data_IF_445301576837
#
_entry.id   IF_445301576837
#
_cell.length_a   1.000
_cell.length_b   1.000
_cell.length_c   1.000
_cell.angle_alpha   90.00
_cell.angle_beta   90.00
_cell.angle_gamma   90.00
#
_symmetry.space_group_name_H-M   'P 1'
#
loop_
_entity.id
_entity.type
_entity.pdbx_description
1 polymer ?
#
# COMPACT_ATOMS: atom_id res chain seq x y z
N UNK A 1 14.24 -4.06 -15.64
CA UNK A 1 14.55 -3.90 -14.71
C UNK A 1 12.48 -4.09 -14.69
N UNK A 2 11.89 -5.52 -14.67
CA UNK A 2 10.31 -5.77 -14.59
C UNK A 2 10.31 -5.09 -13.16
N UNK A 3 9.05 -4.21 -12.67
CA UNK A 3 8.15 -3.65 -12.05
C UNK A 3 7.99 -4.65 -10.57
N UNK A 4 8.13 -5.11 -9.48
CA UNK A 4 7.54 -5.92 -8.60
C UNK A 4 7.80 -7.84 -8.81
N UNK A 5 9.01 -7.63 -9.67
CA UNK A 5 8.81 -9.22 -10.23
C UNK A 5 9.94 -9.78 -8.37
N UNK A 6 10.13 -11.03 -8.61
CA UNK A 6 11.15 -11.74 -7.66
C UNK A 6 12.23 -11.11 -7.26
N UNK A 7 12.93 -10.65 -7.87
CA UNK A 7 14.03 -9.50 -7.71
C UNK A 7 13.96 -8.15 -7.50
N UNK A 8 12.88 -7.94 -7.04
CA UNK A 8 12.47 -6.43 -6.79
C UNK A 8 13.95 -6.15 -5.78
N UNK A 9 14.06 -4.78 -6.37
CA UNK A 9 15.34 -4.10 -5.66
C UNK A 9 16.36 -4.86 -5.26
N UNK A 10 16.57 -6.07 -5.61
CA UNK A 10 17.75 -7.31 -6.05
C UNK A 10 18.83 -7.10 -6.80
N UNK A 11 19.63 -6.06 -6.88
CA UNK A 11 20.37 -6.00 -7.85
C UNK A 11 22.00 -6.94 -8.34
N UNK A 12 22.47 -7.99 -7.34
CA UNK A 12 23.14 -8.82 -7.65
C UNK A 12 22.44 -10.60 -7.31
N UNK A 13 23.34 -11.20 -8.05
CA UNK A 13 23.60 -12.65 -7.22
C UNK A 13 23.81 -12.84 -5.84
N UNK A 14 24.31 -12.16 -5.08
CA UNK A 14 24.73 -11.88 -3.46
C UNK A 14 23.77 -12.13 -3.16
N UNK A 15 22.66 -10.36 -3.36
CA UNK A 15 21.61 -10.09 -2.80
C UNK A 15 20.67 -10.69 -2.95
N UNK A 16 19.92 -11.57 -3.83
CA UNK A 16 19.10 -12.09 -4.41
C UNK A 16 19.59 -13.34 -3.61
N UNK A 17 20.89 -14.21 -2.93
CA UNK A 17 21.38 -15.59 -2.50
C UNK A 17 21.00 -14.87 -0.80
N UNK A 18 21.28 -13.90 -0.43
CA UNK A 18 21.35 -13.16 1.07
C UNK A 18 19.34 -13.40 1.06
N UNK A 19 18.36 -12.76 0.67
CA UNK A 19 17.09 -12.59 0.74
C UNK A 19 16.07 -14.21 0.89
N UNK A 20 16.95 -14.50 0.05
CA UNK A 20 16.29 -16.12 -0.20
C UNK A 20 16.65 -16.96 1.09
N UNK A 21 17.76 -16.60 1.72
CA UNK A 21 17.80 -17.62 3.08
C UNK A 21 17.07 -16.68 4.13
N UNK A 22 16.36 -15.86 4.01
CA UNK A 22 15.52 -14.75 5.15
C UNK A 22 14.24 -14.71 4.65
N UNK A 23 13.85 -14.68 3.79
CA UNK A 23 12.01 -14.53 2.89
C UNK A 23 11.07 -15.21 3.86
N UNK A 24 11.62 -16.31 4.62
CA UNK A 24 10.77 -17.24 4.60
C UNK A 24 10.66 -17.62 6.63
N UNK A 25 11.21 -16.26 7.14
CA UNK A 25 11.45 -16.37 8.63
C UNK A 25 10.22 -15.28 9.04
N UNK A 26 9.83 -15.61 10.06
CA UNK A 26 8.79 -14.74 10.95
C UNK A 26 8.96 -13.05 10.75
N UNK A 27 7.96 -12.55 10.83
CA UNK A 27 7.72 -11.21 10.94
C UNK A 27 7.53 -10.79 12.22
N UNK A 28 9.24 -10.38 13.19
CA UNK A 28 9.06 -9.89 14.84
C UNK A 28 8.50 -7.89 14.35
N UNK A 29 7.51 -7.78 14.42
CA UNK A 29 6.94 -6.69 14.61
C UNK A 29 6.92 -6.04 16.19
N UNK A 30 7.82 -5.39 17.10
CA UNK A 30 8.22 -5.22 18.39
C UNK A 30 7.51 -3.78 18.14
N UNK A 31 6.99 -2.81 17.39
CA UNK A 31 6.65 -1.34 17.23
C UNK A 31 5.69 -1.01 16.02
N UNK A 32 4.24 -1.05 16.73
CA UNK A 32 3.44 -1.71 15.56
C UNK A 32 2.06 -0.31 15.85
N UNK A 33 1.66 0.48 15.20
CA UNK A 33 0.66 1.29 15.50
C UNK A 33 -0.71 0.70 15.23
N UNK A 34 -0.98 -0.86 15.22
CA UNK A 34 -2.42 -1.41 15.10
C UNK A 34 -2.94 -1.47 16.04
N UNK A 35 -4.24 -1.00 16.29
CA UNK A 35 -5.61 -1.18 17.18
C UNK A 35 -5.58 -2.82 17.78
N UNK A 36 -5.84 -2.76 18.87
CA UNK A 36 -5.16 -4.31 19.58
C UNK A 36 -6.97 -4.69 19.83
N UNK A 37 -7.80 -3.88 20.30
CA UNK A 37 -9.11 -3.55 19.85
C UNK A 37 -9.61 -4.37 18.38
N UNK A 38 -9.07 -3.72 17.16
CA UNK A 38 -9.78 -4.37 16.15
C UNK A 38 -9.00 -6.02 15.77
N UNK A 39 -7.84 -6.28 16.38
CA UNK A 39 -7.41 -7.72 16.28
C UNK A 39 -8.24 -8.47 17.15
N UNK A 40 -8.10 -7.80 18.64
CA UNK A 40 -9.00 -8.59 19.79
C UNK A 40 -11.17 -8.91 18.49
N UNK A 41 -11.33 -7.97 17.91
CA UNK A 41 -12.65 -8.46 17.73
C UNK A 41 -12.65 -9.02 16.25
N UNK A 42 -11.66 -9.29 15.57
CA UNK A 42 -11.35 -10.04 14.19
C UNK A 42 -12.45 -9.11 13.63
N UNK A 43 -12.19 -7.46 13.49
CA UNK A 43 -13.08 -6.41 12.79
C UNK A 43 -12.74 -6.76 10.98
N UNK A 44 -13.57 -7.16 10.32
CA UNK A 44 -14.34 -7.13 8.85
C UNK A 44 -13.91 -5.64 8.13
N UNK A 45 -13.50 -5.50 7.25
CA UNK A 45 -13.56 -4.15 6.34
C UNK A 45 -14.50 -4.57 5.43
N UNK A 46 -15.39 -3.64 5.06
CA UNK A 46 -16.40 -3.66 4.17
C UNK A 46 -15.89 -3.08 2.73
N UNK A 47 -14.74 -2.71 2.87
CA UNK A 47 -14.19 -2.25 1.63
C UNK A 47 -12.84 -1.69 1.39
N UNK A 48 -12.13 -1.89 0.07
CA UNK A 48 -10.68 -1.75 -0.09
C UNK A 48 -10.24 -0.10 0.95
N UNK A 49 -11.21 0.58 0.63
CA UNK A 49 -11.06 1.98 1.14
C UNK A 49 -10.49 2.61 2.52
N UNK A 50 -11.25 1.34 3.20
CA UNK A 50 -11.29 1.33 4.97
C UNK A 50 -9.80 0.67 5.19
N UNK A 51 -9.37 -0.37 4.50
CA UNK A 51 -8.17 -1.24 4.84
C UNK A 51 -6.77 0.07 4.37
N UNK A 52 -6.99 0.33 3.37
CA UNK A 52 -5.87 1.03 2.50
C UNK A 52 -5.77 2.84 2.35
N UNK A 53 -7.30 3.23 2.83
CA UNK A 53 -7.38 5.10 3.40
C UNK A 53 -7.77 5.47 4.35
N UNK A 54 -8.24 4.29 5.04
CA UNK A 54 -8.68 4.85 6.77
C UNK A 54 -7.69 5.25 7.51
N UNK A 55 -7.09 4.83 7.59
CA UNK A 55 -5.45 5.14 8.17
C UNK A 55 -4.47 5.89 8.24
N UNK A 56 -4.17 5.52 6.64
CA UNK A 56 -2.71 5.83 5.83
C UNK A 56 -2.49 7.67 5.48
N UNK A 57 -1.99 7.93 6.82
CA UNK A 57 -1.46 9.44 6.71
C UNK A 57 -0.88 9.99 5.77
N UNK A 58 0.59 8.95 4.49
CA UNK A 58 0.94 9.06 4.04
C UNK A 58 0.63 9.31 2.73
N UNK A 59 -0.53 8.31 2.50
CA UNK A 59 -1.70 7.96 1.27
C UNK A 59 -1.94 9.65 1.04
N UNK A 60 -2.94 10.00 2.46
CA UNK A 60 -3.39 11.31 2.36
C UNK A 60 -2.58 12.48 1.60
N UNK A 61 -1.20 12.62 2.32
CA UNK A 61 -0.41 13.72 2.42
C UNK A 61 0.35 14.08 1.17
N UNK A 62 0.22 12.59 0.85
CA UNK A 62 0.52 12.59 -0.99
C UNK A 62 -0.94 13.22 -1.74
N UNK A 63 -1.86 12.61 -1.66
CA UNK A 63 -3.40 13.01 -2.24
C UNK A 63 -3.13 15.04 -2.12
N UNK A 64 -2.89 15.12 -0.86
CA UNK A 64 -2.95 16.75 -0.55
C UNK A 64 -1.74 17.67 -1.37
N UNK A 65 -0.80 16.82 -1.53
CA UNK A 65 0.22 17.26 -2.51
C UNK A 65 -0.21 17.46 -3.97
N UNK A 66 -0.97 16.18 -4.52
CA UNK A 66 -1.07 16.09 -5.64
C UNK A 66 -2.44 17.20 -6.02
N UNK A 67 -3.11 17.98 -5.15
CA UNK A 67 -4.32 18.85 -5.12
C UNK A 67 -5.58 18.63 -5.29
N UNK A 68 -5.85 17.07 -4.12
CA UNK A 68 -6.60 16.38 -4.26
C UNK A 68 -7.35 17.10 -3.11
N UNK A 69 -8.81 17.64 -3.78
CA UNK A 69 -9.53 18.21 -2.48
C UNK A 69 -10.17 17.18 -1.16
N UNK A 70 -9.98 17.74 0.07
CA UNK A 70 -10.01 17.05 1.50
C UNK A 70 -11.20 16.48 1.87
N UNK A 71 -12.49 16.82 0.72
CA UNK A 71 -13.55 15.82 0.67
C UNK A 71 -13.34 14.37 -0.26
N UNK A 72 -12.37 14.33 -0.48
CA UNK A 72 -12.03 12.70 -1.31
C UNK A 72 -11.35 12.32 -0.95
N UNK A 73 -10.66 12.67 0.64
CA UNK A 73 -9.50 12.39 1.77
C UNK A 73 -9.79 11.72 2.75
N UNK A 74 -10.05 12.71 3.83
CA UNK A 74 -10.82 12.55 4.86
C UNK A 74 -12.28 13.48 5.08
N UNK A 75 -12.84 13.64 4.25
CA UNK A 75 -14.50 14.14 4.28
C UNK A 75 -15.59 13.09 3.69
N UNK A 76 -16.51 13.25 3.60
CA UNK A 76 -17.56 12.71 3.29
C UNK A 76 -18.11 12.12 1.97
N UNK A 77 -16.83 12.03 0.69
CA UNK A 77 -17.20 11.51 -0.25
C UNK A 77 -17.54 9.78 -0.16
N UNK A 78 -17.98 9.27 -1.43
CA UNK A 78 -17.88 7.83 -1.49
C UNK A 78 -16.41 7.19 -1.28
N UNK A 79 -16.59 5.76 -0.76
CA UNK A 79 -15.34 5.28 -1.02
C UNK A 79 -14.88 5.02 -2.33
N UNK A 80 -15.93 4.69 -3.63
CA UNK A 80 -15.21 4.72 -4.55
C UNK A 80 -15.01 6.11 -5.29
N UNK A 81 -14.88 7.06 -4.91
CA UNK A 81 -14.39 8.16 -5.04
C UNK A 81 -13.13 8.32 -4.53
N UNK A 82 -12.94 8.33 -3.10
CA UNK A 82 -11.42 8.10 -2.69
C UNK A 82 -10.86 7.36 -3.10
N UNK A 83 -11.04 6.12 -3.45
CA UNK A 83 -9.91 5.39 -4.14
C UNK A 83 -9.80 5.56 -5.93
N UNK A 84 -10.68 6.12 -6.64
CA UNK A 84 -10.56 6.93 -7.89
C UNK A 84 -9.23 8.12 -7.60
N UNK A 85 -9.34 8.93 -6.74
CA UNK A 85 -8.81 10.01 -6.51
C UNK A 85 -7.42 9.36 -5.94
N UNK A 86 -7.07 8.52 -5.00
CA UNK A 86 -6.03 7.73 -4.93
C UNK A 86 -5.17 7.19 -6.18
N UNK A 87 -5.92 6.39 -6.95
CA UNK A 87 -5.48 6.22 -8.41
C UNK A 87 -4.82 7.16 -8.82
N UNK A 88 -5.71 8.27 -9.25
CA UNK A 88 -4.70 9.22 -10.12
C UNK A 88 -3.73 9.60 -9.12
N UNK A 89 -3.74 9.54 -7.95
CA UNK A 89 -2.48 10.09 -6.99
C UNK A 89 -1.74 9.60 -7.37
N UNK A 90 -1.56 8.05 -7.05
CA UNK A 90 -0.69 7.05 -7.64
C UNK A 90 -0.01 7.07 -8.82
N UNK A 91 -1.35 6.90 -9.92
CA UNK A 91 -0.11 7.43 -11.08
C UNK A 91 0.35 8.37 -11.52
N UNK A 92 0.98 9.36 -10.66
CA UNK A 92 2.09 10.30 -10.60
C UNK A 92 3.05 10.07 -9.61
N UNK A 93 2.94 9.17 -8.83
CA UNK A 93 3.75 8.93 -7.51
C UNK A 93 5.42 7.97 -8.08
N UNK A 94 5.80 7.83 -9.14
CA UNK A 94 7.07 7.55 -9.28
C UNK A 94 8.38 8.36 -8.76
N UNK A 95 8.78 7.40 -8.36
CA UNK A 95 10.33 7.52 -7.31
C UNK A 95 9.79 7.58 -5.74
N UNK A 96 8.30 7.47 -5.69
CA UNK A 96 7.61 7.46 -4.00
C UNK A 96 7.56 6.10 -3.69
N UNK A 97 7.80 6.12 -2.35
CA UNK A 97 7.73 4.94 -1.50
C UNK A 97 6.38 4.06 -2.14
N UNK A 98 5.20 4.73 -1.51
CA UNK A 98 3.41 4.33 -1.74
C UNK A 98 3.29 3.85 -3.05
N UNK A 99 4.10 4.02 -4.27
CA UNK A 99 4.16 3.72 -5.68
C UNK A 99 4.84 1.79 -5.15
N UNK A 100 5.39 1.62 -4.90
CA UNK A 100 6.05 0.09 -4.46
C UNK A 100 4.95 -0.16 -3.03
N UNK A 101 4.93 0.08 -2.09
CA UNK A 101 3.45 -0.53 -1.43
C UNK A 101 2.43 -0.86 -1.81
N UNK A 102 1.78 -0.23 -2.30
CA UNK A 102 0.76 -0.08 -3.08
C UNK A 102 0.41 -1.63 -4.18
N UNK A 103 1.27 -1.40 -4.79
CA UNK A 103 1.64 -2.41 -5.75
C UNK A 103 2.03 -3.66 -4.84
N UNK A 104 3.01 -3.84 -4.45
CA UNK A 104 3.64 -4.70 -3.09
C UNK A 104 1.87 -5.69 -2.33
N UNK A 105 1.30 -4.57 -2.09
CA UNK A 105 -0.08 -4.83 -1.20
C UNK A 105 -0.94 -5.45 -1.78
N UNK A 106 -1.09 -5.09 -3.19
CA UNK A 106 -1.99 -5.36 -3.93
C UNK A 106 -1.27 -6.74 -4.62
N UNK A 107 -0.41 -6.98 -4.88
CA UNK A 107 0.34 -8.39 -5.02
C UNK A 107 0.57 -9.64 -3.64
N UNK A 108 0.73 -9.38 -2.69
CA UNK A 108 0.66 -10.27 -1.70
C UNK A 108 -0.14 -10.19 -1.00
N UNK A 109 -1.23 -9.77 -1.21
CA UNK A 109 -2.40 -9.80 0.35
C UNK A 109 -3.63 -9.88 -0.60
N UNK A 110 -3.91 -9.64 -2.07
CA UNK A 110 -4.78 -9.54 -2.71
C UNK A 110 -4.48 -10.78 -4.12
N UNK A 111 -3.80 -10.80 -4.46
CA UNK A 111 -3.20 -11.73 -5.29
C UNK A 111 -3.50 -10.65 -7.08
N UNK A 112 -3.77 -9.44 -6.91
CA UNK A 112 -3.72 -8.57 -7.72
C UNK A 112 -2.39 -8.43 -8.18
N UNK A 113 -1.85 -9.01 -9.94
CA UNK A 113 -0.46 -8.79 -10.51
C UNK A 113 -0.43 -7.10 -11.51
N UNK A 114 -2.20 -7.07 -11.65
CA UNK A 114 -2.05 -5.55 -12.34
C UNK A 114 -1.50 -4.14 -11.29
N UNK A 115 -1.32 -3.18 -12.66
CA UNK A 115 -0.94 -2.06 -12.10
C UNK A 115 -2.16 -1.37 -11.43
N UNK A 116 -2.10 -0.50 -10.80
CA UNK A 116 -3.31 0.59 -10.48
C UNK A 116 -2.90 2.29 -11.87
N UNK A 117 -3.89 1.65 -12.98
CA UNK A 117 -3.78 2.73 -14.09
C UNK A 117 -4.88 3.49 -13.40
N UNK A 118 -4.98 4.94 -14.02
CA UNK A 118 -6.33 5.28 -13.92
C UNK A 118 -6.63 5.85 -15.30
#
# INVERSE_FOLDING_TARGET
MSFNQNNFLLQSEISQNLYAKIATLPIEDFHCHLSPQEIYEDKPFENVVQVWLGGDHYKWRLMRANGVKEELITGNASPKEKFEAWAKTLAKAFGNPLYHWSHLELKQVFGINEYVTF
#
